data_IF_608632540381
#
_entry.id   IF_608632540381
#
_cell.length_a   1.000
_cell.length_b   1.000
_cell.length_c   1.000
_cell.angle_alpha   90.00
_cell.angle_beta   90.00
_cell.angle_gamma   90.00
#
_symmetry.space_group_name_H-M   'P 1'
#
loop_
_entity.id
_entity.type
_entity.pdbx_description
1 polymer ?
#
# COMPACT_ATOMS: atom_id res chain seq x y z
N UNK A 1 75.12 -33.28 48.29
CA UNK A 1 74.61 -34.10 49.31
C UNK A 1 73.30 -33.79 49.95
N UNK A 2 72.37 -33.82 49.48
CA UNK A 2 70.75 -33.88 50.16
C UNK A 2 69.90 -34.44 49.44
N UNK A 3 69.39 -35.63 50.28
CA UNK A 3 68.55 -37.10 49.70
C UNK A 3 67.11 -36.68 49.41
N UNK A 4 66.19 -37.14 49.36
CA UNK A 4 64.80 -37.14 49.39
C UNK A 4 64.12 -37.47 48.32
N UNK A 5 63.57 -38.93 48.11
CA UNK A 5 62.88 -39.63 48.50
C UNK A 5 61.04 -39.51 48.16
N UNK A 6 61.14 -40.87 47.73
CA UNK A 6 59.48 -40.63 46.96
C UNK A 6 57.89 -40.61 47.70
N UNK A 7 57.15 -40.00 46.98
CA UNK A 7 55.63 -40.69 47.32
C UNK A 7 55.19 -40.50 46.46
N UNK A 8 54.59 -41.80 46.28
CA UNK A 8 53.25 -42.09 45.59
C UNK A 8 51.98 -41.28 45.19
N UNK A 9 51.52 -41.00 44.85
CA UNK A 9 49.73 -40.63 45.00
C UNK A 9 49.16 -40.97 43.26
N UNK A 10 48.30 -42.05 43.79
CA UNK A 10 47.61 -42.86 42.79
C UNK A 10 46.51 -41.59 41.85
N UNK A 11 46.70 -42.55 40.61
CA UNK A 11 46.02 -42.18 39.20
C UNK A 11 44.50 -41.95 39.73
N UNK A 12 43.97 -41.08 39.47
CA UNK A 12 42.21 -41.24 39.88
C UNK A 12 42.26 -40.50 38.67
N UNK A 13 41.40 -41.52 37.55
CA UNK A 13 41.03 -41.12 36.28
C UNK A 13 39.56 -41.06 36.04
N UNK A 14 38.92 -39.72 36.13
CA UNK A 14 37.69 -39.24 35.91
C UNK A 14 37.65 -39.29 34.76
N UNK A 15 36.90 -40.41 34.41
CA UNK A 15 36.19 -40.03 32.87
C UNK A 15 35.29 -39.49 32.69
N UNK A 16 35.87 -38.46 31.91
CA UNK A 16 34.41 -37.07 31.37
C UNK A 16 34.33 -37.78 30.09
N UNK A 17 33.18 -37.80 29.61
CA UNK A 17 32.49 -38.44 27.98
C UNK A 17 33.31 -37.21 27.22
N UNK A 18 33.90 -37.31 26.11
CA UNK A 18 33.51 -36.27 25.01
C UNK A 18 32.73 -35.94 24.33
N UNK A 19 32.38 -35.18 24.66
CA UNK A 19 31.20 -34.21 24.50
C UNK A 19 31.28 -33.81 22.60
N UNK A 20 30.66 -34.76 22.15
CA UNK A 20 29.67 -34.40 20.68
C UNK A 20 29.25 -32.76 20.58
N UNK A 21 30.57 -31.75 20.20
CA UNK A 21 29.80 -30.72 19.72
C UNK A 21 29.46 -30.83 18.84
N UNK A 22 27.89 -31.12 18.61
CA UNK A 22 27.19 -30.71 17.53
C UNK A 22 27.00 -29.45 16.98
N UNK A 23 27.84 -29.27 16.35
CA UNK A 23 27.30 -27.90 15.30
C UNK A 23 25.87 -27.06 15.54
N UNK A 24 25.60 -26.33 16.33
CA UNK A 24 24.26 -25.62 16.49
C UNK A 24 24.01 -25.40 15.17
N UNK A 25 22.27 -25.52 14.86
CA UNK A 25 21.39 -25.24 13.77
C UNK A 25 21.86 -24.23 13.25
N UNK A 26 22.65 -23.77 12.21
CA UNK A 26 22.72 -22.69 11.07
C UNK A 26 21.29 -22.14 11.57
N UNK A 27 21.27 -20.77 12.02
CA UNK A 27 20.18 -20.29 12.07
C UNK A 27 19.67 -19.62 10.47
N UNK A 28 19.47 -20.57 9.67
CA UNK A 28 18.56 -20.67 8.71
C UNK A 28 17.63 -18.72 8.73
N UNK A 29 18.21 -18.33 8.61
CA UNK A 29 17.58 -16.44 7.99
C UNK A 29 16.47 -16.84 6.99
N UNK A 30 15.59 -17.31 7.04
CA UNK A 30 14.65 -17.33 5.92
C UNK A 30 14.63 -15.90 5.25
N UNK A 31 15.25 -15.89 4.22
CA UNK A 31 15.25 -14.93 2.90
C UNK A 31 13.70 -13.99 2.81
N UNK A 32 13.75 -13.31 3.54
CA UNK A 32 12.90 -11.67 3.80
C UNK A 32 12.40 -11.99 2.92
N UNK A 33 10.44 -12.90 2.68
CA UNK A 33 9.51 -12.83 1.73
C UNK A 33 9.34 -11.41 1.14
N UNK A 34 10.00 -11.18 -0.23
CA UNK A 34 9.64 -9.96 -0.74
C UNK A 34 7.76 -9.94 -1.26
N UNK A 35 7.36 -8.30 -0.47
CA UNK A 35 5.96 -8.43 -0.53
C UNK A 35 5.36 -8.42 -2.02
N UNK A 36 4.43 -9.63 -2.65
CA UNK A 36 3.60 -9.43 -3.63
C UNK A 36 3.44 -7.68 -4.09
N UNK A 37 3.56 -7.32 -4.87
CA UNK A 37 2.55 -5.71 -5.17
C UNK A 37 1.26 -5.94 -5.39
N UNK A 38 0.50 -6.63 -5.22
CA UNK A 38 -1.27 -7.11 -5.14
C UNK A 38 -1.20 -6.95 -3.36
N UNK A 39 -0.53 -7.52 -2.78
CA UNK A 39 -0.42 -7.97 -1.33
C UNK A 39 -0.45 -6.28 -0.52
N UNK A 40 0.88 -5.62 -0.86
CA UNK A 40 1.52 -4.30 -0.73
C UNK A 40 0.41 -3.42 -0.70
N UNK A 41 -0.07 -3.43 -1.49
CA UNK A 41 -1.73 -2.39 -2.13
C UNK A 41 -2.93 -2.91 -1.50
N UNK A 42 -3.00 -3.52 -0.98
CA UNK A 42 -4.23 -4.09 0.03
C UNK A 42 -4.92 -2.67 0.85
N UNK A 43 -4.22 -2.36 1.52
CA UNK A 43 -4.72 -1.21 2.49
C UNK A 43 -5.30 -0.12 1.67
N UNK A 44 -4.92 0.04 0.41
CA UNK A 44 -5.77 0.59 -0.58
C UNK A 44 -6.95 0.23 -1.43
N UNK A 45 -7.46 -1.03 -0.84
CA UNK A 45 -8.81 -1.46 -1.84
C UNK A 45 -9.74 -1.02 -1.31
N UNK A 46 -9.62 -0.36 0.20
CA UNK A 46 -10.70 1.03 -0.11
C UNK A 46 -11.22 2.33 -0.62
N UNK A 47 -10.03 2.80 -1.47
CA UNK A 47 -10.59 3.45 -2.64
C UNK A 47 -11.16 2.71 -3.99
N UNK A 48 -10.84 1.62 -3.87
CA UNK A 48 -11.61 1.03 -5.28
C UNK A 48 -13.15 1.53 -5.27
N UNK A 49 -13.24 1.83 -6.41
CA UNK A 49 -14.99 2.14 -6.58
C UNK A 49 -14.91 3.97 -7.59
N UNK A 50 -15.78 4.06 -7.97
CA UNK A 50 -16.48 5.71 -7.98
C UNK A 50 -17.05 6.40 -6.76
N UNK A 51 -15.98 7.71 -6.82
CA UNK A 51 -16.49 8.66 -5.83
C UNK A 51 -16.82 10.67 -6.70
N UNK A 52 -17.69 10.90 -5.76
CA UNK A 52 -17.75 11.72 -5.93
C UNK A 52 -17.04 12.94 -5.31
N UNK A 53 -15.85 13.87 -5.64
CA UNK A 53 -15.20 14.59 -5.40
C UNK A 53 -15.85 16.18 -5.67
N UNK A 54 -15.52 17.20 -4.25
CA UNK A 54 -15.75 18.07 -4.24
C UNK A 54 -14.41 18.68 -3.44
N UNK A 55 -13.79 19.83 -4.31
CA UNK A 55 -12.46 20.18 -4.43
C UNK A 55 -12.46 21.29 -3.46
N UNK A 56 -11.92 21.97 -2.74
CA UNK A 56 -11.81 23.00 -2.27
C UNK A 56 -10.73 23.90 -2.41
N UNK A 57 -10.10 24.78 -2.67
CA UNK A 57 -8.86 25.67 -2.80
C UNK A 57 -8.61 26.39 -1.63
N UNK A 58 -7.19 26.67 -1.03
CA UNK A 58 -6.89 27.11 -0.11
C UNK A 58 -5.31 27.84 -0.10
N UNK A 59 -4.94 28.52 1.08
CA UNK A 59 -3.85 29.49 0.64
C UNK A 59 -4.40 30.94 1.07
N UNK A 60 -4.13 31.49 -0.19
CA UNK A 60 -4.67 33.24 -0.05
C UNK A 60 -5.96 33.38 -0.11
N UNK A 61 -6.05 34.48 -0.28
CA UNK A 61 -7.85 35.19 -0.18
C UNK A 61 -8.40 34.90 -1.47
N UNK A 62 -7.54 35.16 -2.34
CA UNK A 62 -7.30 34.94 -3.91
C UNK A 62 -7.63 33.80 -4.63
N UNK A 63 -6.69 32.87 -3.81
CA UNK A 63 -6.76 31.17 -4.38
C UNK A 63 -8.22 30.90 -3.95
N UNK A 64 -8.60 30.97 -2.49
CA UNK A 64 -9.78 30.53 -1.96
C UNK A 64 -11.03 31.21 -2.88
N UNK A 65 -10.81 32.33 -3.37
CA UNK A 65 -12.15 33.29 -4.05
C UNK A 65 -11.86 32.46 -5.62
N UNK A 66 -11.06 31.43 -6.08
CA UNK A 66 -11.51 30.69 -7.04
C UNK A 66 -12.39 29.47 -7.31
N UNK A 67 -13.11 29.64 -5.88
CA UNK A 67 -14.41 28.53 -5.72
C UNK A 67 -14.15 26.95 -5.74
N UNK A 68 -15.03 26.47 -5.25
CA UNK A 68 -15.12 25.12 -5.42
C UNK A 68 -15.49 24.48 -6.92
N UNK A 69 -14.98 23.44 -6.74
CA UNK A 69 -15.06 22.58 -8.16
C UNK A 69 -15.54 20.90 -7.85
N UNK A 70 -16.65 20.36 -8.75
CA UNK A 70 -16.52 18.74 -8.25
C UNK A 70 -16.11 18.09 -9.63
N UNK A 71 -15.34 16.92 -8.75
CA UNK A 71 -14.98 16.01 -10.04
C UNK A 71 -15.51 14.52 -9.72
N UNK A 72 -15.48 13.64 -10.75
CA UNK A 72 -15.37 12.11 -10.32
C UNK A 72 -14.01 11.64 -10.14
N UNK A 73 -13.88 10.53 -9.25
CA UNK A 73 -12.62 9.80 -8.90
C UNK A 73 -12.82 8.89 -8.97
N UNK A 74 -11.79 7.95 -10.20
CA UNK A 74 -12.41 6.43 -10.23
C UNK A 74 -11.14 5.70 -10.01
N UNK A 75 -11.14 4.81 -8.71
CA UNK A 75 -10.23 4.23 -8.61
C UNK A 75 -10.40 2.13 -8.89
N UNK A 76 -9.48 1.70 -9.95
CA UNK A 76 -9.78 0.36 -10.11
C UNK A 76 -8.38 -0.18 -10.16
N UNK A 77 -8.24 -1.44 -10.05
CA UNK A 77 -7.04 -2.50 -9.61
C UNK A 77 -6.64 -2.86 -11.63
N UNK A 78 -5.32 -2.47 -11.90
CA UNK A 78 -4.31 -3.07 -12.72
C UNK A 78 -3.64 -4.19 -12.58
N UNK A 79 -3.63 -5.36 -13.63
CA UNK A 79 -2.87 -6.35 -13.26
C UNK A 79 -2.44 -6.72 -14.71
N UNK A 80 -1.09 -7.04 -14.77
CA UNK A 80 0.10 -7.66 -15.70
C UNK A 80 0.97 -8.48 -15.36
N UNK A 81 0.77 -9.70 -15.62
CA UNK A 81 2.07 -10.72 -15.40
C UNK A 81 1.47 -10.63 -13.86
N UNK A 82 2.91 -10.59 -13.78
CA UNK A 82 3.17 -10.81 -11.61
C UNK A 82 3.20 -9.33 -11.25
N UNK A 83 3.10 -8.35 -11.76
CA UNK A 83 2.55 -6.75 -11.39
C UNK A 83 1.35 -6.63 -11.08
N UNK A 84 1.06 -5.80 -10.37
CA UNK A 84 -0.80 -5.02 -9.93
C UNK A 84 0.04 -3.66 -9.33
N UNK A 85 -1.20 -3.25 -9.77
CA UNK A 85 -1.04 -1.29 -9.32
C UNK A 85 -2.05 -1.01 -9.21
N UNK A 86 -2.86 0.13 -8.18
CA UNK A 86 -4.14 1.03 -8.69
C UNK A 86 -4.22 1.97 -9.46
N UNK A 87 -4.70 1.91 -10.60
CA UNK A 87 -4.87 3.26 -11.16
C UNK A 87 -6.25 4.09 -11.13
N UNK A 88 -5.97 5.46 -10.93
CA UNK A 88 -7.01 6.35 -10.71
C UNK A 88 -7.53 7.32 -12.42
N UNK A 89 -8.64 7.44 -12.11
CA UNK A 89 -9.12 8.28 -13.58
C UNK A 89 -10.08 9.71 -12.80
N UNK A 90 -10.19 10.90 -13.06
CA UNK A 90 -10.24 11.67 -13.07
C UNK A 90 -11.28 12.65 -14.06
N UNK A 91 -12.39 12.59 -13.80
CA UNK A 91 -13.71 12.51 -14.91
C UNK A 91 -14.04 14.25 -14.40
N UNK A 92 -13.81 15.37 -15.17
CA UNK A 92 -13.72 16.73 -14.93
C UNK A 92 -12.92 17.04 -14.12
N UNK A 93 -11.69 16.24 -13.61
CA UNK A 93 -11.10 17.05 -12.55
C UNK A 93 -9.79 17.97 -12.75
N UNK A 94 -9.84 19.17 -12.04
CA UNK A 94 -9.21 20.33 -12.05
C UNK A 94 -7.93 20.14 -12.49
N UNK A 95 -7.08 19.51 -11.46
CA UNK A 95 -5.79 19.38 -11.48
C UNK A 95 -5.65 18.15 -12.47
N UNK A 96 -5.80 17.46 -12.25
CA UNK A 96 -5.52 15.74 -13.02
C UNK A 96 -6.19 14.94 -13.87
N UNK A 97 -6.11 13.75 -14.61
CA UNK A 97 -6.90 13.35 -15.43
C UNK A 97 -6.36 11.79 -15.27
N UNK A 98 -5.82 11.22 -15.02
CA UNK A 98 -5.49 10.24 -14.72
C UNK A 98 -3.97 9.99 -13.50
N UNK A 99 -3.92 8.81 -12.97
CA UNK A 99 -2.68 8.12 -12.23
C UNK A 99 -2.46 7.00 -12.28
N UNK A 100 -1.27 6.71 -11.49
CA UNK A 100 -0.98 5.51 -11.42
C UNK A 100 -0.34 4.99 -9.65
N UNK A 101 -1.29 4.32 -8.95
CA UNK A 101 -0.26 4.13 -7.42
C UNK A 101 0.47 2.78 -7.38
N UNK A 102 1.59 2.38 -7.43
CA UNK A 102 2.52 1.44 -7.38
C UNK A 102 3.07 1.21 -6.02
N UNK A 103 3.68 0.01 -5.93
CA UNK A 103 4.36 -0.54 -4.59
C UNK A 103 5.74 -0.44 -5.22
N UNK A 104 6.54 0.55 -4.64
CA UNK A 104 8.18 0.61 -4.94
C UNK A 104 8.90 0.05 -4.07
N UNK A 105 8.98 -1.46 -3.50
CA UNK A 105 10.12 -1.63 -2.65
C UNK A 105 11.40 -1.22 -2.41
N UNK A 106 11.82 -0.18 -1.60
CA UNK A 106 13.16 0.10 -0.92
C UNK A 106 14.06 -0.73 -1.10
N UNK A 107 15.47 -0.37 -1.63
CA UNK A 107 16.47 -1.81 -1.68
C UNK A 107 16.61 -2.28 -0.20
N UNK A 108 16.39 -1.33 0.71
CA UNK A 108 16.42 -1.85 2.22
C UNK A 108 14.88 -2.50 2.46
N UNK A 109 15.22 -3.60 3.03
CA UNK A 109 14.02 -4.34 3.72
C UNK A 109 13.46 -4.01 4.92
N UNK A 110 14.00 -3.15 5.45
CA UNK A 110 13.44 -2.83 6.89
C UNK A 110 12.68 -1.49 7.08
N UNK A 111 13.10 -1.07 5.69
CA UNK A 111 12.36 0.43 5.50
C UNK A 111 10.68 0.04 5.75
N UNK A 112 9.88 0.90 6.27
CA UNK A 112 8.59 0.95 5.58
C UNK A 112 7.77 0.99 3.78
N UNK A 113 7.21 0.19 3.89
CA UNK A 113 6.74 -0.11 2.75
C UNK A 113 6.57 1.12 1.76
N UNK A 114 7.21 1.30 0.61
CA UNK A 114 7.42 2.74 0.21
C UNK A 114 5.92 2.50 -1.26
N UNK A 115 5.72 3.70 -1.77
CA UNK A 115 4.84 4.01 -2.83
C UNK A 115 5.41 4.81 -3.37
N UNK A 116 4.86 4.56 -4.84
CA UNK A 116 5.23 5.62 -5.63
C UNK A 116 3.92 6.01 -6.80
N UNK A 117 3.20 7.24 -7.00
CA UNK A 117 2.26 7.78 -7.26
C UNK A 117 2.08 8.39 -8.96
N UNK A 118 2.06 7.99 -9.60
CA UNK A 118 2.24 9.10 -10.71
C UNK A 118 1.28 9.68 -11.55
N UNK A 119 1.13 10.98 -11.43
CA UNK A 119 -0.07 11.56 -11.79
C UNK A 119 0.10 12.47 -13.27
N UNK A 120 -1.03 12.22 -13.83
CA UNK A 120 -1.10 13.11 -15.28
C UNK A 120 -1.63 14.18 -14.89
N UNK A 121 -1.45 15.24 -15.03
CA UNK A 121 -2.29 16.98 -15.10
C UNK A 121 -2.96 16.79 -16.49
N UNK A 122 -3.80 17.99 -16.33
CA UNK A 122 -4.97 18.53 -17.35
C UNK A 122 -4.19 19.08 -18.61
N UNK A 123 -2.77 19.54 -18.27
CA UNK A 123 -1.54 20.09 -19.47
C UNK A 123 -0.96 18.63 -19.95
N UNK A 124 -1.19 17.84 -19.86
CA UNK A 124 -0.62 16.49 -19.77
C UNK A 124 0.84 16.38 -19.21
N UNK A 125 1.27 17.30 -18.48
CA UNK A 125 2.15 16.95 -17.69
C UNK A 125 2.30 15.72 -16.61
N UNK A 126 3.59 14.61 -16.69
CA UNK A 126 3.53 14.47 -15.42
C UNK A 126 3.63 14.70 -14.04
N UNK A 127 3.74 13.89 -12.96
CA UNK A 127 4.18 14.61 -11.80
C UNK A 127 4.53 13.35 -10.67
N UNK A 128 5.25 12.69 -10.54
CA UNK A 128 5.65 11.71 -9.45
C UNK A 128 5.80 11.94 -7.97
N UNK A 129 5.09 11.46 -7.11
CA UNK A 129 5.04 11.30 -5.84
C UNK A 129 5.64 10.07 -4.84
N UNK A 130 6.33 10.31 -4.01
CA UNK A 130 7.23 9.20 -3.54
C UNK A 130 6.80 9.07 -2.03
N UNK A 131 6.51 8.03 -1.54
CA UNK A 131 6.23 7.83 0.25
C UNK A 131 5.94 6.47 0.41
N UNK A 132 5.03 6.72 2.11
CA UNK A 132 4.71 5.45 2.71
C UNK A 132 3.35 6.11 3.37
N UNK A 133 2.69 4.78 3.37
CA UNK A 133 1.78 4.66 4.50
C UNK A 133 1.92 5.00 5.85
N UNK A 134 0.86 5.83 6.67
CA UNK A 134 1.26 5.45 7.91
C UNK A 134 -0.52 4.63 8.70
N UNK A 135 -0.19 3.24 8.58
CA UNK A 135 -0.79 2.85 9.17
C UNK A 135 -2.07 2.87 10.18
N UNK A 136 -1.62 3.73 11.38
CA UNK A 136 -2.41 3.96 12.31
C UNK A 136 -3.31 4.86 12.02
N UNK A 137 -2.91 5.90 11.49
CA UNK A 137 -3.81 6.84 10.92
C UNK A 137 -4.65 6.64 9.46
N UNK A 138 -4.02 5.28 9.12
CA UNK A 138 -4.55 5.42 7.31
C UNK A 138 -4.15 6.67 6.61
N UNK A 139 -3.13 7.46 6.63
CA UNK A 139 -2.83 8.61 5.91
C UNK A 139 -1.47 8.29 4.76
N UNK A 140 -1.87 8.54 3.76
CA UNK A 140 -0.52 8.13 2.59
C UNK A 140 -0.11 9.42 2.61
N UNK A 141 1.31 9.72 2.74
CA UNK A 141 1.78 10.86 2.59
C UNK A 141 2.81 10.33 1.45
N UNK A 142 3.16 11.16 0.07
CA UNK A 142 3.96 11.29 -1.02
C UNK A 142 4.25 12.79 -1.11
N UNK A 143 5.39 12.67 -1.20
CA UNK A 143 6.60 13.68 -1.44
C UNK A 143 6.58 13.88 -3.13
N UNK A 144 6.81 15.34 -3.47
CA UNK A 144 7.25 15.08 -5.46
C UNK A 144 8.48 15.24 -5.15
N UNK A 145 9.33 14.20 -6.29
CA UNK A 145 10.42 13.75 -6.86
C UNK A 145 10.73 14.84 -8.06
N UNK A 146 9.64 15.04 -9.06
CA UNK A 146 10.31 15.69 -10.14
C UNK A 146 9.53 17.16 -10.13
N UNK A 147 9.69 17.59 -8.84
CA UNK A 147 9.21 19.18 -8.64
C UNK A 147 9.98 20.21 -8.74
N UNK A 148 9.19 21.56 -8.77
CA UNK A 148 10.01 22.73 -9.04
C UNK A 148 11.36 22.78 -8.02
N UNK A 149 12.40 23.13 -8.42
CA UNK A 149 13.63 23.72 -7.20
C UNK A 149 13.24 24.40 -6.23
N UNK A 150 12.39 25.13 -6.67
CA UNK A 150 11.61 26.32 -5.54
C UNK A 150 10.87 26.35 -4.56
N UNK A 151 9.95 24.86 -3.92
CA UNK A 151 8.82 24.31 -3.72
C UNK A 151 8.54 22.69 -4.04
N UNK A 152 9.05 22.64 -2.12
CA UNK A 152 8.53 21.24 -2.13
C UNK A 152 6.72 20.85 -2.06
N UNK A 153 6.41 19.52 -2.40
CA UNK A 153 5.37 19.55 -2.86
C UNK A 153 4.91 18.25 -2.43
N UNK A 154 3.97 17.61 -1.92
CA UNK A 154 3.50 16.72 -1.52
C UNK A 154 2.30 16.47 -1.54
N UNK A 155 1.12 15.23 -1.75
CA UNK A 155 0.59 14.75 -1.94
C UNK A 155 -0.33 14.00 -0.75
N UNK A 156 -1.12 13.92 -0.26
CA UNK A 156 -1.65 13.72 1.22
C UNK A 156 -3.33 12.15 1.00
N UNK A 157 -3.39 11.31 1.10
CA UNK A 157 -4.60 10.99 1.00
C UNK A 157 -4.72 10.26 2.66
N UNK A 158 -5.82 10.56 3.31
CA UNK A 158 -5.97 10.47 4.59
C UNK A 158 -7.64 9.55 4.37
N UNK A 159 -7.13 8.20 4.44
CA UNK A 159 -8.42 7.06 4.32
C UNK A 159 -9.37 6.82 5.54
N UNK A 160 -10.43 7.86 5.20
CA UNK A 160 -11.02 8.18 7.13
C UNK A 160 -12.00 6.98 7.37
N UNK A 161 -12.48 6.61 6.29
CA UNK A 161 -13.57 5.48 6.31
C UNK A 161 -14.19 5.12 4.84
N UNK A 162 -15.00 3.63 5.23
CA UNK A 162 -15.06 3.09 3.76
C UNK A 162 -15.67 3.62 2.73
N UNK A 163 -16.42 5.11 2.53
CA UNK A 163 -17.43 5.71 1.93
C UNK A 163 -16.65 7.16 2.14
N UNK A 164 -15.87 7.29 2.54
CA UNK A 164 -14.97 8.77 2.32
C UNK A 164 -13.56 8.60 2.62
N UNK A 165 -12.38 9.56 1.72
CA UNK A 165 -11.34 9.76 1.67
C UNK A 165 -11.13 11.09 1.37
N UNK A 166 -9.92 11.82 1.66
CA UNK A 166 -9.70 12.86 1.61
C UNK A 166 -8.29 12.76 1.00
N UNK A 167 -8.10 13.64 -0.56
CA UNK A 167 -7.18 14.03 -0.96
C UNK A 167 -6.43 15.47 -0.91
N UNK A 168 -5.49 15.85 -0.72
CA UNK A 168 -4.95 17.12 -0.57
C UNK A 168 -3.35 17.19 -1.05
N UNK A 169 -3.41 18.37 -2.04
CA UNK A 169 -2.05 18.67 -2.36
C UNK A 169 -1.57 19.82 -1.26
N UNK A 170 -0.11 19.83 -0.86
CA UNK A 170 0.06 20.94 -0.03
C UNK A 170 1.95 21.20 -0.52
N UNK A 171 2.65 22.65 -0.24
CA UNK A 171 3.17 23.22 -0.56
C UNK A 171 4.40 23.79 0.06
N UNK A 172 5.21 23.99 0.46
CA UNK A 172 6.10 24.63 1.40
C UNK A 172 7.70 25.07 0.41
N UNK A 173 8.16 26.60 0.68
CA UNK A 173 9.60 27.05 -0.20
C UNK A 173 10.52 25.36 0.03
N UNK A 174 11.40 25.50 -0.90
CA UNK A 174 12.13 24.19 -1.15
C UNK A 174 13.44 24.39 -0.03
N UNK A 175 14.07 23.35 0.60
CA UNK A 175 14.88 23.33 1.51
C UNK A 175 14.55 23.99 3.13
N UNK A 176 13.11 24.25 3.14
CA UNK A 176 12.71 24.80 4.38
C UNK A 176 12.54 23.46 5.53
N UNK A 177 12.29 24.15 6.88
CA UNK A 177 11.46 23.45 7.74
C UNK A 177 10.43 23.76 7.96
N UNK A 178 9.64 24.92 7.58
CA UNK A 178 8.09 25.23 7.19
C UNK A 178 7.15 24.31 7.63
N UNK A 179 5.91 24.50 8.10
CA UNK A 179 4.92 23.71 7.62
C UNK A 179 4.00 23.30 6.52
N UNK A 180 4.05 22.96 6.05
CA UNK A 180 3.39 22.76 4.59
C UNK A 180 1.89 23.35 5.06
N UNK A 181 1.58 24.33 3.33
CA UNK A 181 0.94 24.77 3.44
C UNK A 181 -0.48 24.01 2.64
N UNK A 182 -1.78 24.23 2.81
CA UNK A 182 -2.27 23.35 1.89
C UNK A 182 -2.65 24.63 0.66
N UNK A 183 -2.93 23.73 -0.46
CA UNK A 183 -3.09 24.15 -1.66
C UNK A 183 -4.68 24.22 -2.37
N UNK A 184 -5.07 22.81 -2.03
CA UNK A 184 -6.26 22.50 -1.64
C UNK A 184 -6.04 21.11 -1.32
N UNK A 185 -7.56 20.89 -0.96
CA UNK A 185 -8.22 19.76 -0.42
C UNK A 185 -9.43 19.48 -1.11
N UNK A 186 -9.78 17.98 -1.68
CA UNK A 186 -10.88 17.52 -2.17
C UNK A 186 -11.61 16.45 -1.04
N UNK A 187 -12.43 16.14 -1.27
CA UNK A 187 -13.06 15.42 0.09
C UNK A 187 -14.03 14.96 -1.10
N UNK A 188 -13.58 13.29 -1.19
CA UNK A 188 -14.36 12.37 -2.00
C UNK A 188 -14.90 11.10 -1.42
N UNK A 189 -16.52 11.32 -1.76
CA UNK A 189 -17.70 10.57 -1.07
C UNK A 189 -18.26 9.57 -2.22
N UNK A 190 -18.10 8.37 -1.77
CA UNK A 190 -18.44 6.88 -2.68
C UNK A 190 -19.48 7.19 -3.33
N UNK A 191 -19.61 6.92 -4.78
CA UNK A 191 -21.23 7.13 -5.56
C UNK A 191 -22.03 5.61 -5.19
N UNK A 192 -23.13 6.17 -4.18
CA UNK A 192 -23.98 4.90 -4.48
C UNK A 192 -23.95 4.59 -2.92
N UNK A 193 -23.20 4.96 -1.74
CA UNK A 193 -23.70 4.40 -0.14
C UNK A 193 -23.39 5.82 0.23
N UNK A 194 -24.51 5.58 1.50
CA UNK A 194 -25.00 6.84 2.45
C UNK A 194 -23.83 7.32 3.04
N UNK A 195 -23.76 8.52 3.42
CA UNK A 195 -22.53 8.37 4.64
C UNK A 195 -22.03 7.60 5.52
N UNK A 196 -23.34 7.67 6.32
CA UNK A 196 -23.01 6.30 7.79
C UNK A 196 -23.33 4.95 7.56
N UNK A 197 -23.58 4.41 6.30
CA UNK A 197 -23.70 3.38 5.94
C UNK A 197 -22.55 2.27 6.06
N UNK A 198 -22.15 1.55 6.86
CA UNK A 198 -20.48 0.26 6.61
C UNK A 198 -21.12 -0.80 6.04
N UNK A 199 -20.74 -0.82 4.67
CA UNK A 199 -21.47 -1.78 3.76
C UNK A 199 -20.56 -2.88 3.97
N UNK A 200 -21.31 -4.01 4.52
CA UNK A 200 -20.88 -5.59 4.80
C UNK A 200 -21.36 -6.58 3.73
N UNK A 201 -20.37 -7.21 2.87
CA UNK A 201 -20.74 -7.53 1.41
C UNK A 201 -19.75 -9.08 1.34
N UNK A 202 -19.80 -9.52 0.52
CA UNK A 202 -18.99 -10.90 -0.07
C UNK A 202 -17.57 -10.05 -0.21
N UNK A 203 -16.67 -10.53 0.20
CA UNK A 203 -14.98 -10.29 -0.11
C UNK A 203 -15.06 -10.48 -1.88
N UNK A 204 -13.98 -9.98 -2.26
CA UNK A 204 -13.68 -9.96 -3.80
C UNK A 204 -13.01 -11.03 -3.76
N UNK A 205 -12.40 -12.02 -4.56
CA UNK A 205 -11.80 -13.58 -4.67
C UNK A 205 -10.52 -12.82 -5.17
N UNK A 206 -10.35 -11.64 -5.92
CA UNK A 206 -9.24 -10.93 -6.81
C UNK A 206 -8.26 -10.55 -5.93
N UNK A 207 -9.13 -9.22 -4.91
CA UNK A 207 -7.91 -8.00 -4.49
C UNK A 207 -8.50 -8.30 -2.48
N UNK A 208 -9.13 -9.34 -2.20
CA UNK A 208 -9.65 -9.38 -0.88
C UNK A 208 -10.76 -8.19 -0.06
N UNK A 209 -10.94 -7.06 -1.38
CA UNK A 209 -11.69 -5.69 -1.14
C UNK A 209 -13.21 -6.23 -1.14
N UNK A 210 -13.88 -5.39 -0.97
CA UNK A 210 -15.32 -5.62 -0.69
C UNK A 210 -16.10 -5.94 -2.33
N UNK A 211 -16.49 -7.14 -2.10
CA UNK A 211 -17.05 -7.66 -3.93
C UNK A 211 -18.60 -6.61 -4.12
N UNK A 212 -18.47 -5.92 -4.98
CA UNK A 212 -19.89 -4.96 -5.54
C UNK A 212 -20.72 -5.87 -6.96
N UNK A 213 -19.42 -6.82 -7.50
CA UNK A 213 -19.98 -7.49 -9.26
C UNK A 213 -19.94 -8.87 -8.74
N UNK A 214 -20.96 -9.92 -9.12
CA UNK A 214 -20.53 -11.22 -9.62
C UNK A 214 -20.20 -11.34 -10.50
N UNK A 215 -19.75 -12.36 -10.72
CA UNK A 215 -18.73 -13.68 -11.78
C UNK A 215 -18.98 -14.62 -11.55
N UNK A 216 -19.65 -15.73 -12.33
CA UNK A 216 -19.67 -17.08 -12.69
C UNK A 216 -18.95 -17.87 -13.45
N UNK A 217 -18.29 -18.77 -12.67
CA UNK A 217 -17.55 -19.53 -13.22
C UNK A 217 -17.61 -21.34 -12.89
N UNK A 218 -17.43 -22.21 -13.93
CA UNK A 218 -18.05 -23.47 -13.42
C UNK A 218 -19.54 -23.87 -12.77
N UNK A 219 -20.56 -22.96 -12.83
CA UNK A 219 -21.64 -23.16 -12.50
C UNK A 219 -21.73 -22.52 -10.81
N UNK A 220 -20.57 -22.33 -10.12
CA UNK A 220 -20.37 -21.50 -9.30
C UNK A 220 -20.36 -19.69 -9.73
N UNK A 221 -20.93 -19.05 -8.36
CA UNK A 221 -20.99 -17.86 -7.89
C UNK A 221 -20.06 -17.03 -7.57
N UNK A 222 -19.39 -16.20 -7.81
CA UNK A 222 -18.05 -15.35 -6.81
C UNK A 222 -17.85 -14.07 -7.02
N UNK A 223 -17.26 -12.95 -6.44
CA UNK A 223 -17.68 -11.62 -6.37
C UNK A 223 -16.33 -11.14 -6.60
N UNK A 224 -16.37 -10.23 -7.10
CA UNK A 224 -15.49 -8.69 -7.46
C UNK A 224 -15.64 -7.52 -6.92
N UNK A 225 -14.66 -6.19 -7.04
CA UNK A 225 -15.20 -5.48 -6.63
C UNK A 225 -14.90 -4.19 -7.82
N UNK A 226 -14.13 -4.84 -8.88
CA UNK A 226 -14.10 -3.77 -10.23
C UNK A 226 -14.14 -4.68 -11.37
N UNK A 227 -13.80 -3.95 -12.86
CA UNK A 227 -13.63 -4.50 -13.98
C UNK A 227 -12.19 -5.10 -14.11
N UNK A 228 -11.37 -4.25 -13.60
CA UNK A 228 -9.94 -5.27 -14.03
C UNK A 228 -9.76 -6.38 -12.80
N UNK A 229 -10.86 -6.27 -11.47
CA UNK A 229 -10.69 -7.82 -10.84
C UNK A 229 -11.72 -8.83 -11.68
N UNK A 230 -12.68 -8.52 -12.21
CA UNK A 230 -13.40 -9.45 -13.04
C UNK A 230 -12.79 -9.93 -14.75
N UNK A 231 -12.03 -8.92 -14.90
CA UNK A 231 -10.97 -9.40 -16.42
C UNK A 231 -10.26 -10.38 -15.70
N UNK A 232 -8.85 -10.07 -14.41
CA UNK A 232 -8.13 -10.77 -14.07
C UNK A 232 -8.90 -12.52 -13.51
N UNK A 233 -9.60 -12.63 -12.82
CA UNK A 233 -10.67 -13.57 -12.70
C UNK A 233 -10.99 -14.56 -13.82
N UNK A 234 -11.52 -13.75 -14.95
CA UNK A 234 -12.05 -14.49 -16.44
C UNK A 234 -10.61 -15.18 -16.53
N UNK A 235 -9.38 -14.42 -16.93
CA UNK A 235 -8.20 -15.11 -17.20
C UNK A 235 -7.78 -16.23 -16.52
N UNK A 236 -7.36 -16.01 -15.48
CA UNK A 236 -6.79 -16.86 -14.06
C UNK A 236 -8.16 -17.35 -12.99
N UNK A 237 -9.12 -18.06 -13.50
CA UNK A 237 -9.90 -18.28 -12.34
C UNK A 237 -9.49 -19.45 -11.45
N UNK A 238 -9.18 -20.68 -11.94
CA UNK A 238 -8.18 -21.56 -10.89
C UNK A 238 -7.25 -20.84 -9.84
N UNK A 239 -6.64 -19.86 -10.56
CA UNK A 239 -5.58 -19.31 -9.29
C UNK A 239 -6.18 -18.66 -8.39
N UNK A 240 -7.33 -17.94 -8.17
CA UNK A 240 -8.31 -17.39 -7.61
C UNK A 240 -9.15 -18.14 -6.47
N UNK A 241 -9.60 -19.44 -7.06
CA UNK A 241 -10.25 -20.29 -6.54
C UNK A 241 -9.76 -20.75 -5.45
N UNK A 242 -8.24 -21.52 -5.93
CA UNK A 242 -7.23 -22.10 -5.45
C UNK A 242 -6.75 -21.28 -3.99
N UNK A 243 -6.16 -19.43 -4.33
CA UNK A 243 -6.00 -18.73 -2.67
C UNK A 243 -7.08 -18.74 -2.16
N UNK A 244 -8.28 -18.83 -2.64
CA UNK A 244 -9.63 -18.85 -1.68
C UNK A 244 -10.01 -19.77 -1.03
N UNK A 245 -9.93 -21.13 -1.39
CA UNK A 245 -10.28 -22.15 -0.67
C UNK A 245 -8.79 -22.14 0.27
N UNK A 246 -7.81 -22.36 0.11
CA UNK A 246 -6.38 -21.97 1.46
C UNK A 246 -6.59 -21.03 1.95
N UNK A 247 -7.53 -20.22 1.68
CA UNK A 247 -7.54 -18.74 2.98
C UNK A 247 -8.68 -19.64 4.01
N UNK A 248 -9.72 -20.33 2.90
CA UNK A 248 -11.10 -20.70 3.86
C UNK A 248 -10.69 -21.69 5.11
N UNK A 249 -9.57 -22.57 4.49
CA UNK A 249 -8.60 -23.70 5.08
C UNK A 249 -8.07 -23.00 6.34
N UNK A 250 -7.62 -21.81 6.72
CA UNK A 250 -6.69 -21.20 7.43
C UNK A 250 -7.31 -20.37 8.51
N UNK A 251 -8.68 -19.94 8.04
CA UNK A 251 -9.40 -19.36 9.09
C UNK A 251 -10.47 -20.29 10.10
#
# INVERSE_FOLDING_TARGET
MLTAILLVVSCVISDHPVGHFEPAPSDQCDPAKTVAPKEALQPFNVLVGSWKGSGMPEGTKEERAAGAWEETVAWEWKFKDQDAWLAVTFKKGKHFTKGELRYTPDKDTKAAPRFTLTLTAVDKSTATFVGGLTDKDKVLTLARTDGPTTEDQRIVFSLLHSNRHLYRLETRPAGTTVAYSKKYQVGATKEGEPFAATTKGPECIVSGGLGTMKVSYKGKDYWVCCSGCRDEFKENPEKYIKEAEAKAKKQ
#
